data_IF_924498831549
#
_entry.id   IF_924498831549
#
_cell.length_a   1.000
_cell.length_b   1.000
_cell.length_c   1.000
_cell.angle_alpha   90.00
_cell.angle_beta   90.00
_cell.angle_gamma   90.00
#
_symmetry.space_group_name_H-M   'P 1'
#
loop_
_entity.id
_entity.type
_entity.pdbx_description
1 polymer ?
#
# COMPACT_ATOMS: atom_id res chain seq x y z
N UNK A 1 -57.94 -25.28 35.49
CA UNK A 1 -56.52 -24.92 35.84
C UNK A 1 -55.79 -25.50 34.64
N UNK A 2 -54.43 -24.95 34.02
CA UNK A 2 -53.25 -25.79 33.81
C UNK A 2 -53.90 -26.01 31.83
N UNK A 3 -53.97 -24.43 31.47
CA UNK A 3 -53.84 -24.41 29.64
C UNK A 3 -53.37 -22.85 29.57
N UNK A 4 -53.17 -22.25 30.68
CA UNK A 4 -52.40 -20.85 30.59
C UNK A 4 -50.76 -20.65 30.45
N UNK A 5 -49.85 -21.79 31.35
CA UNK A 5 -48.86 -21.72 31.69
C UNK A 5 -47.99 -22.03 30.61
N UNK A 6 -48.35 -22.84 29.32
CA UNK A 6 -47.51 -23.07 27.69
C UNK A 6 -47.20 -22.32 27.34
N UNK A 7 -47.93 -21.09 26.61
CA UNK A 7 -47.77 -20.17 25.64
C UNK A 7 -46.63 -19.01 26.45
N UNK A 8 -47.19 -18.93 27.40
CA UNK A 8 -46.16 -17.56 27.86
C UNK A 8 -44.43 -18.43 28.26
N UNK A 9 -44.34 -19.42 28.39
CA UNK A 9 -42.49 -19.89 28.12
C UNK A 9 -42.13 -20.06 27.11
N UNK A 10 -42.90 -20.01 25.88
CA UNK A 10 -42.44 -20.12 24.52
C UNK A 10 -42.25 -18.72 23.80
N UNK A 11 -42.67 -17.91 24.33
CA UNK A 11 -42.94 -16.48 23.99
C UNK A 11 -41.30 -15.83 24.54
N UNK A 12 -41.31 -16.04 25.89
CA UNK A 12 -39.73 -15.75 26.54
C UNK A 12 -38.58 -16.58 26.12
N UNK A 13 -38.63 -17.50 25.59
CA UNK A 13 -37.54 -18.45 24.93
C UNK A 13 -37.09 -17.76 23.74
N UNK A 14 -38.69 -17.61 22.69
CA UNK A 14 -37.62 -16.82 21.64
C UNK A 14 -37.35 -15.24 21.52
N UNK A 15 -37.67 -14.35 22.53
CA UNK A 15 -37.29 -13.11 22.56
C UNK A 15 -35.59 -12.88 23.00
N UNK A 16 -35.24 -13.92 23.82
CA UNK A 16 -34.06 -14.02 24.61
C UNK A 16 -32.94 -14.70 23.40
N UNK A 17 -33.64 -15.94 22.48
CA UNK A 17 -32.13 -16.33 21.62
C UNK A 17 -31.81 -15.33 20.45
N UNK A 18 -33.30 -14.18 19.94
CA UNK A 18 -32.65 -13.40 18.94
C UNK A 18 -31.80 -12.12 19.26
N UNK A 19 -31.75 -11.90 20.42
CA UNK A 19 -31.07 -10.83 21.24
C UNK A 19 -29.44 -11.42 21.84
N UNK A 20 -29.34 -12.87 22.01
CA UNK A 20 -28.36 -13.49 22.00
C UNK A 20 -27.71 -13.56 20.93
N UNK A 21 -27.99 -14.18 19.90
CA UNK A 21 -27.84 -13.99 18.61
C UNK A 21 -27.30 -12.78 17.68
N UNK A 22 -28.15 -11.86 17.94
CA UNK A 22 -27.63 -10.21 17.64
C UNK A 22 -26.38 -9.58 18.41
N UNK A 23 -26.29 -10.11 19.78
CA UNK A 23 -25.39 -9.18 20.55
C UNK A 23 -24.09 -10.65 20.10
N UNK A 24 -23.92 -11.95 19.98
CA UNK A 24 -22.89 -12.40 19.57
C UNK A 24 -22.29 -12.19 18.65
N UNK A 25 -23.25 -11.67 17.63
CA UNK A 25 -22.84 -11.36 16.62
C UNK A 25 -22.54 -9.73 16.09
N UNK A 26 -22.75 -8.94 17.25
CA UNK A 26 -22.04 -7.25 17.22
C UNK A 26 -21.32 -7.61 18.00
N UNK A 27 -20.61 -8.80 18.92
CA UNK A 27 -19.38 -8.87 20.07
C UNK A 27 -18.54 -9.39 18.91
N UNK A 28 -19.05 -10.04 17.87
CA UNK A 28 -17.58 -10.99 16.64
C UNK A 28 -17.50 -9.66 16.05
N UNK A 29 -18.29 -9.13 15.36
CA UNK A 29 -18.20 -8.12 14.30
C UNK A 29 -17.37 -7.18 15.03
N UNK A 30 -17.36 -6.66 16.27
CA UNK A 30 -16.77 -5.67 17.02
C UNK A 30 -15.43 -5.92 17.29
N UNK A 31 -15.21 -7.21 17.54
CA UNK A 31 -13.93 -7.57 17.76
C UNK A 31 -12.83 -7.76 16.83
N UNK A 32 -13.33 -7.77 15.36
CA UNK A 32 -12.91 -7.62 14.37
C UNK A 32 -12.60 -6.44 13.63
N UNK A 33 -13.19 -5.18 13.65
CA UNK A 33 -13.57 -4.00 13.35
C UNK A 33 -12.77 -3.20 13.76
N UNK A 34 -12.88 -2.94 15.69
CA UNK A 34 -11.93 -1.86 16.28
C UNK A 34 -10.57 -2.27 15.88
N UNK A 35 -9.71 -3.63 15.95
CA UNK A 35 -8.43 -3.78 15.55
C UNK A 35 -8.36 -3.13 14.03
N UNK A 36 -8.83 -3.33 12.90
CA UNK A 36 -8.98 -2.72 11.91
C UNK A 36 -8.49 -1.59 11.95
N UNK A 37 -9.88 -0.46 11.99
CA UNK A 37 -10.09 0.56 12.35
C UNK A 37 -8.77 1.54 13.32
N UNK A 38 -8.31 0.57 14.38
CA UNK A 38 -7.05 1.08 14.59
C UNK A 38 -5.66 1.00 13.68
N UNK A 39 -5.67 0.03 12.92
CA UNK A 39 -4.52 -0.05 12.23
C UNK A 39 -4.67 0.76 11.12
N UNK A 40 -5.98 1.02 10.87
CA UNK A 40 -6.06 2.16 9.50
C UNK A 40 -5.68 3.68 9.79
N UNK A 41 -6.23 3.75 11.65
CA UNK A 41 -5.20 5.15 11.98
C UNK A 41 -4.43 4.79 11.92
N UNK A 42 -3.52 3.68 12.58
CA UNK A 42 -2.12 3.66 12.99
C UNK A 42 -1.25 4.35 11.69
N UNK A 43 -2.12 3.51 10.70
CA UNK A 43 -1.71 3.50 9.06
C UNK A 43 -1.14 5.55 9.06
N UNK A 44 -2.69 5.94 8.74
CA UNK A 44 -2.40 7.36 8.75
C UNK A 44 -1.91 8.31 9.91
N UNK A 45 -1.90 7.65 10.65
CA UNK A 45 -0.89 8.42 11.93
C UNK A 45 0.50 8.32 11.74
N UNK A 46 1.14 7.15 11.24
CA UNK A 46 2.45 6.86 10.98
C UNK A 46 2.79 8.10 9.92
N UNK A 47 2.15 7.95 8.55
CA UNK A 47 2.00 8.66 7.77
C UNK A 47 2.35 10.24 7.62
N UNK A 48 1.44 10.37 8.71
CA UNK A 48 1.21 12.31 8.93
C UNK A 48 2.40 12.33 9.73
N UNK A 49 2.80 11.79 10.85
CA UNK A 49 3.99 12.53 11.79
C UNK A 49 5.09 12.46 11.33
N UNK A 50 5.18 11.59 10.15
CA UNK A 50 6.86 11.60 9.21
C UNK A 50 6.82 12.52 8.04
N UNK A 51 5.64 12.94 7.83
CA UNK A 51 5.66 14.17 6.19
C UNK A 51 5.88 15.31 6.79
N UNK A 52 5.05 15.49 7.98
CA UNK A 52 5.27 16.88 9.12
C UNK A 52 6.93 16.69 9.23
N UNK A 53 7.48 15.79 9.85
CA UNK A 53 8.87 15.79 9.82
C UNK A 53 9.60 15.85 9.18
N UNK A 54 9.48 15.67 7.90
CA UNK A 54 10.37 16.19 6.82
C UNK A 54 9.56 17.13 6.52
N UNK A 55 8.80 18.25 6.60
CA UNK A 55 8.78 19.42 6.16
C UNK A 55 9.50 20.19 7.21
N UNK A 56 10.21 19.41 7.94
CA UNK A 56 10.77 20.04 9.72
C UNK A 56 12.20 19.99 9.36
N UNK A 57 12.49 18.90 9.36
CA UNK A 57 14.02 18.55 9.00
C UNK A 57 14.68 17.78 7.55
N UNK A 58 16.15 18.31 7.29
CA UNK A 58 16.38 18.03 6.11
C UNK A 58 16.56 16.47 5.87
N UNK A 59 15.83 15.58 6.49
CA UNK A 59 15.94 14.45 6.74
C UNK A 59 16.13 13.67 5.05
N UNK A 60 16.17 12.53 4.57
CA UNK A 60 16.47 11.58 3.70
C UNK A 60 14.64 11.54 3.21
N UNK A 61 13.92 12.05 2.57
CA UNK A 61 12.32 11.34 1.98
C UNK A 61 12.93 9.44 2.12
N UNK A 62 13.85 9.24 1.26
CA UNK A 62 13.69 7.76 1.76
C UNK A 62 13.85 7.52 2.86
N UNK A 63 14.83 7.44 3.39
CA UNK A 63 14.60 7.47 4.89
C UNK A 63 13.68 7.31 5.83
N UNK A 64 13.01 8.15 5.67
CA UNK A 64 11.59 8.65 6.46
C UNK A 64 10.78 7.89 5.51
N UNK A 65 10.67 7.45 4.49
CA UNK A 65 9.37 6.32 3.84
C UNK A 65 9.91 4.69 4.44
N UNK A 66 10.75 4.40 4.58
CA UNK A 66 11.89 3.27 5.53
C UNK A 66 11.19 3.14 6.92
N UNK A 67 11.12 4.87 7.76
CA UNK A 67 10.47 4.44 8.98
C UNK A 67 9.15 4.31 8.91
N UNK A 68 8.60 4.91 7.98
CA UNK A 68 6.66 4.72 7.76
C UNK A 68 6.78 3.01 7.42
N UNK A 69 7.36 2.70 6.84
CA UNK A 69 7.19 0.97 6.67
C UNK A 69 7.78 0.32 7.81
N UNK A 70 8.88 0.29 7.86
CA UNK A 70 8.87 -0.45 9.85
C UNK A 70 8.09 0.11 10.99
N UNK A 71 6.99 1.36 11.24
CA UNK A 71 6.43 1.58 12.29
C UNK A 71 5.25 0.54 11.77
N UNK A 72 4.56 0.94 10.14
CA UNK A 72 3.43 0.32 10.27
C UNK A 72 3.36 -1.41 9.92
N UNK A 73 4.68 -2.05 9.80
CA UNK A 73 4.76 -3.53 10.29
C UNK A 73 4.82 -3.86 11.30
N UNK A 74 5.93 -3.19 12.51
CA UNK A 74 5.97 -3.73 13.93
C UNK A 74 4.25 -3.55 14.38
N UNK A 75 3.83 -2.48 13.97
CA UNK A 75 2.00 -2.50 14.74
C UNK A 75 0.63 -3.19 14.31
N UNK A 76 0.82 -3.79 12.70
CA UNK A 76 0.15 -4.62 12.11
C UNK A 76 0.72 -5.95 12.06
N UNK A 77 -0.28 -7.04 13.31
CA UNK A 77 -0.52 -7.96 12.87
C UNK A 77 -0.94 -8.59 11.66
N UNK A 78 -0.31 -9.36 11.44
CA UNK A 78 -0.51 -9.63 9.71
C UNK A 78 -2.06 -10.29 9.61
N UNK A 79 -3.09 -8.90 9.15
CA UNK A 79 -4.05 -8.65 8.97
C UNK A 79 -3.96 -9.10 6.96
N UNK A 80 -4.09 -10.31 7.41
CA UNK A 80 -4.06 -10.51 5.72
C UNK A 80 -5.22 -10.48 5.12
N UNK A 81 -4.85 -9.14 4.40
CA UNK A 81 -6.18 -8.29 3.54
C UNK A 81 -6.61 -8.94 2.54
N UNK A 82 -7.31 -9.97 2.50
CA UNK A 82 -8.06 -10.38 1.66
C UNK A 82 -8.40 -9.56 1.01
N UNK A 83 -8.05 -8.81 0.00
CA UNK A 83 -8.56 -7.75 -1.38
C UNK A 83 -9.79 -7.82 -1.73
N UNK A 84 -10.73 -9.34 -1.54
CA UNK A 84 -11.54 -9.80 -2.24
C UNK A 84 -12.77 -9.59 -1.07
N UNK A 85 -12.26 -9.48 -0.01
CA UNK A 85 -12.74 -9.49 0.88
C UNK A 85 -13.71 -7.81 1.72
N UNK A 86 -12.89 -6.93 0.88
CA UNK A 86 -13.37 -5.93 1.03
C UNK A 86 -14.67 -4.89 0.53
N UNK A 87 -15.60 -4.90 0.43
CA UNK A 87 -16.54 -4.17 -0.33
C UNK A 87 -16.42 -2.57 -0.54
N UNK A 88 -16.04 -2.07 -1.43
CA UNK A 88 -15.46 -0.59 -1.35
C UNK A 88 -16.16 0.08 -0.74
N UNK A 89 -17.56 0.29 0.31
CA UNK A 89 -18.47 1.06 0.36
C UNK A 89 -18.73 1.48 1.65
N UNK A 90 -17.53 1.73 2.66
CA UNK A 90 -17.10 2.36 3.85
C UNK A 90 -17.08 3.60 3.78
N UNK A 91 -17.07 4.23 2.76
CA UNK A 91 -16.57 5.91 2.21
C UNK A 91 -16.72 6.43 1.15
N UNK A 92 -17.86 6.40 0.18
CA UNK A 92 -17.78 7.15 -0.77
C UNK A 92 -18.08 8.74 -1.57
N UNK A 93 -17.90 9.32 -0.33
CA UNK A 93 -17.92 10.83 0.25
C UNK A 93 -16.92 11.81 0.18
N UNK A 94 -15.64 11.39 0.09
CA UNK A 94 -14.52 12.44 0.88
C UNK A 94 -13.59 12.69 -0.14
N UNK A 95 -13.63 11.64 -1.81
CA UNK A 95 -12.19 11.86 -2.91
C UNK A 95 -12.88 12.16 -4.07
N UNK A 96 -12.04 13.17 -4.84
CA UNK A 96 -12.75 13.28 -6.26
C UNK A 96 -12.21 11.84 -7.01
N UNK A 97 -13.01 11.69 -7.74
CA UNK A 97 -12.44 10.14 -8.67
C UNK A 97 -10.79 10.41 -9.11
N UNK A 98 -10.26 9.05 -8.89
CA UNK A 98 -9.02 9.16 -8.87
C UNK A 98 -8.38 9.03 -10.59
N UNK A 99 -7.56 10.26 -10.99
CA UNK A 99 -7.03 10.09 -12.17
C UNK A 99 -6.77 8.23 -12.52
N UNK A 100 -7.52 7.30 -13.44
CA UNK A 100 -7.42 6.56 -13.77
C UNK A 100 -6.06 6.01 -14.07
N UNK A 101 -5.34 5.00 -13.17
CA UNK A 101 -4.24 4.67 -13.43
C UNK A 101 -3.93 3.80 -14.69
N UNK A 102 -2.78 3.93 -15.54
CA UNK A 102 -2.88 3.68 -16.63
C UNK A 102 -2.61 1.94 -17.13
N UNK A 103 -3.08 1.12 -17.70
CA UNK A 103 -2.93 -0.41 -17.46
C UNK A 103 -1.75 -0.53 -18.10
N UNK A 104 -0.59 0.50 -18.74
CA UNK A 104 1.01 -0.02 -18.91
C UNK A 104 1.62 -0.49 -17.67
N UNK A 105 1.32 -0.50 -16.38
CA UNK A 105 1.85 -1.12 -15.39
C UNK A 105 2.34 -2.46 -16.09
N UNK A 106 1.63 -3.42 -16.12
CA UNK A 106 1.88 -4.70 -16.70
C UNK A 106 3.32 -4.56 -17.55
N UNK A 107 3.53 -4.23 -18.01
CA UNK A 107 4.92 -3.07 -19.08
C UNK A 107 6.16 -3.43 -17.99
N UNK A 108 5.50 -2.33 -17.18
CA UNK A 108 6.46 -1.80 -16.37
C UNK A 108 6.85 -3.22 -15.03
N UNK A 109 5.96 -4.00 -14.98
CA UNK A 109 6.15 -5.19 -14.23
C UNK A 109 7.10 -6.29 -14.90
N UNK A 110 6.57 -6.40 -16.30
CA UNK A 110 7.24 -7.51 -16.80
C UNK A 110 9.10 -6.86 -16.98
N UNK A 111 9.16 -5.77 -17.46
CA UNK A 111 10.33 -5.17 -17.43
C UNK A 111 11.18 -5.21 -16.33
N UNK A 112 10.49 -5.25 -14.95
CA UNK A 112 11.72 -5.49 -13.47
C UNK A 112 11.56 -6.95 -13.52
N UNK A 113 10.62 -7.70 -14.01
CA UNK A 113 10.91 -9.56 -13.72
C UNK A 113 12.32 -9.77 -14.87
N UNK A 114 11.84 -9.39 -15.92
CA UNK A 114 12.82 -9.61 -16.68
C UNK A 114 14.12 -9.47 -16.42
N UNK A 115 14.39 -8.04 -15.75
CA UNK A 115 15.87 -7.86 -15.13
C UNK A 115 16.46 -8.17 -14.04
N UNK A 116 15.29 -9.07 -13.05
CA UNK A 116 15.39 -10.31 -12.18
C UNK A 116 16.26 -11.36 -12.81
N UNK A 117 15.77 -11.66 -13.32
CA UNK A 117 15.76 -12.85 -14.34
C UNK A 117 17.09 -13.01 -15.42
N UNK A 118 17.81 -11.94 -15.98
CA UNK A 118 18.73 -11.75 -16.78
C UNK A 118 19.71 -11.08 -15.54
N UNK A 119 19.90 -11.29 -13.98
CA UNK A 119 20.78 -11.38 -13.64
C UNK A 119 20.99 -11.90 -12.10
N UNK A 120 20.05 -13.30 -12.44
CA UNK A 120 20.04 -14.77 -11.96
C UNK A 120 21.22 -15.00 -10.77
N UNK A 121 22.48 -15.00 -11.44
CA UNK A 121 23.76 -15.35 -10.33
C UNK A 121 24.22 -15.01 -9.86
N UNK A 122 23.71 -13.05 -9.67
CA UNK A 122 24.28 -11.97 -8.88
C UNK A 122 23.26 -11.75 -8.21
N UNK A 123 22.01 -12.52 -8.06
CA UNK A 123 21.00 -12.15 -6.90
C UNK A 123 21.07 -13.81 -6.28
N UNK A 124 21.77 -15.13 -6.70
CA UNK A 124 21.83 -16.22 -5.96
C UNK A 124 22.96 -15.88 -4.96
N UNK A 125 23.76 -14.73 -5.03
CA UNK A 125 24.75 -14.46 -4.10
C UNK A 125 24.17 -13.99 -2.65
N UNK A 126 23.42 -13.03 -3.12
CA UNK A 126 22.76 -11.92 -2.61
C UNK A 126 21.55 -12.53 -1.08
N UNK A 127 21.60 -11.88 0.01
CA UNK A 127 20.70 -12.31 1.60
C UNK A 127 19.15 -12.50 0.59
N UNK A 128 18.67 -13.33 0.61
CA UNK A 128 17.12 -13.69 0.31
C UNK A 128 16.87 -13.63 -1.42
N UNK A 129 17.99 -14.13 -2.23
CA UNK A 129 18.08 -14.51 -3.79
C UNK A 129 17.30 -13.27 -4.74
N UNK A 130 17.21 -14.21 -5.64
CA UNK A 130 16.19 -13.73 -6.42
C UNK A 130 14.75 -13.68 -5.89
N UNK A 131 14.38 -14.79 -5.43
CA UNK A 131 13.00 -14.80 -4.67
C UNK A 131 12.47 -13.91 -3.84
N UNK A 132 13.59 -12.85 -3.21
CA UNK A 132 12.98 -11.44 -2.80
C UNK A 132 12.43 -10.54 -3.26
N UNK A 133 13.07 -9.98 -4.71
CA UNK A 133 12.43 -9.61 -5.68
C UNK A 133 11.58 -10.03 -6.50
N UNK A 134 10.82 -11.19 -6.60
CA UNK A 134 9.93 -11.62 -7.81
C UNK A 134 8.95 -11.61 -6.36
N UNK A 135 9.11 -11.63 -5.46
CA UNK A 135 7.67 -12.04 -4.86
C UNK A 135 7.59 -10.60 -4.20
N UNK A 136 8.47 -9.27 -4.28
CA UNK A 136 7.91 -7.73 -4.25
C UNK A 136 7.33 -7.64 -5.29
N UNK A 137 7.35 -7.75 -6.71
CA UNK A 137 7.68 -7.51 -7.83
C UNK A 137 5.89 -7.88 -7.95
N UNK A 138 5.63 -9.48 -7.55
CA UNK A 138 3.92 -9.86 -7.77
C UNK A 138 3.10 -9.45 -6.96
N UNK A 139 3.75 -8.66 -5.32
CA UNK A 139 2.65 -8.09 -4.57
C UNK A 139 2.59 -6.73 -5.64
N UNK A 140 3.19 -6.04 -5.56
CA UNK A 140 3.10 -4.88 -6.33
C UNK A 140 2.42 -4.29 -7.92
N UNK A 141 2.42 -5.89 -8.40
CA UNK A 141 1.62 -6.17 -9.79
C UNK A 141 0.23 -6.29 -9.19
N UNK A 142 -0.12 -6.57 -8.50
CA UNK A 142 -1.68 -6.79 -7.27
C UNK A 142 -2.01 -5.71 -6.80
N UNK A 143 -1.51 -4.63 -6.54
CA UNK A 143 -1.76 -3.61 -5.81
C UNK A 143 -2.45 -2.62 -7.33
N UNK A 144 -0.89 -2.59 -8.08
CA UNK A 144 -1.42 -1.36 -9.87
C UNK A 144 -2.65 -1.77 -9.96
N UNK A 145 -2.74 -3.86 -10.27
CA UNK A 145 -4.27 -3.91 -10.75
C UNK A 145 -5.13 -3.68 -10.16
N UNK A 146 -5.28 -3.62 -8.90
CA UNK A 146 -6.37 -3.01 -7.80
C UNK A 146 -6.95 -1.64 -8.46
N UNK A 147 -5.62 -1.29 -8.39
CA UNK A 147 -5.81 0.58 -8.56
C UNK A 147 -6.60 1.06 -10.19
N UNK A 148 -5.85 -0.18 -11.02
CA UNK A 148 -6.36 0.13 -12.56
C UNK A 148 -7.42 -0.56 -12.51
N UNK A 149 -8.50 -1.27 -11.96
CA UNK A 149 -10.28 -1.16 -11.65
C UNK A 149 -11.22 -0.11 -11.73
N UNK A 150 -10.39 0.95 -11.08
CA UNK A 150 -11.09 2.48 -11.26
C UNK A 150 -12.36 2.63 -10.35
N UNK A 151 -12.99 1.48 -9.18
CA UNK A 151 -13.30 1.96 -8.30
C UNK A 151 -12.32 1.94 -7.56
N UNK A 152 -13.05 3.58 -6.71
CA UNK A 152 -12.38 4.42 -5.70
C UNK A 152 -11.99 2.94 -4.67
N UNK A 153 -10.47 3.01 -4.49
CA UNK A 153 -9.43 2.24 -4.77
C UNK A 153 -9.80 2.17 -2.82
N UNK A 154 -9.54 1.61 -2.16
CA UNK A 154 -9.43 1.80 -0.63
C UNK A 154 -7.94 2.16 -0.20
N UNK A 155 -7.53 3.21 0.26
CA UNK A 155 -6.54 3.55 -0.14
C UNK A 155 -5.10 2.57 0.96
N UNK A 156 -6.08 1.92 2.26
CA UNK A 156 -5.52 0.59 2.57
C UNK A 156 -5.12 -0.28 1.50
N UNK A 157 -5.55 -0.98 0.69
CA UNK A 157 -5.37 -1.26 -0.47
C UNK A 157 -4.02 -1.10 -1.30
N UNK A 158 -4.01 0.64 -1.33
CA UNK A 158 -2.89 0.65 -2.06
C UNK A 158 -1.48 0.76 -1.33
N UNK A 159 -2.19 1.27 0.46
CA UNK A 159 -0.72 0.85 0.97
C UNK A 159 -0.19 -0.69 1.35
N UNK A 160 -1.21 -1.77 0.96
CA UNK A 160 -0.97 -3.10 0.92
C UNK A 160 0.11 -3.96 1.16
N UNK A 161 0.88 -3.21 -0.36
CA UNK A 161 2.20 -3.71 -0.43
C UNK A 161 3.58 -3.51 0.47
N UNK A 162 3.40 -2.36 1.18
CA UNK A 162 4.00 -2.19 2.45
C UNK A 162 3.95 -2.73 3.43
N UNK A 163 3.16 -4.26 3.66
CA UNK A 163 2.62 -5.22 4.83
C UNK A 163 3.18 -6.63 3.96
N UNK A 164 2.99 -6.66 2.77
CA UNK A 164 3.26 -8.13 2.41
C UNK A 164 4.97 -7.76 1.57
N UNK A 165 5.61 -7.06 1.61
CA UNK A 165 6.87 -7.22 0.87
C UNK A 165 7.94 -7.67 1.95
N UNK A 166 8.89 -8.53 1.82
CA UNK A 166 9.83 -9.38 2.58
C UNK A 166 10.32 -8.41 3.48
N UNK A 167 10.46 -8.61 4.79
CA UNK A 167 11.62 -8.31 6.09
C UNK A 167 13.07 -7.52 5.07
N UNK A 168 13.49 -8.71 4.46
CA UNK A 168 15.05 -8.31 3.67
C UNK A 168 14.94 -7.29 2.98
N UNK A 169 14.08 -7.23 2.56
CA UNK A 169 13.81 -6.02 1.18
C UNK A 169 13.98 -4.73 2.19
N UNK A 170 13.18 -4.67 2.83
CA UNK A 170 13.98 -2.96 3.42
C UNK A 170 14.92 -3.18 3.76
N UNK A 171 16.14 -3.97 4.17
CA UNK A 171 17.56 -3.69 4.20
C UNK A 171 18.14 -3.21 2.88
N UNK A 172 18.11 -4.31 1.78
CA UNK A 172 18.26 -4.06 0.78
C UNK A 172 17.60 -2.30 0.17
N UNK A 173 16.70 -1.35 0.64
CA UNK A 173 16.55 -0.37 0.32
C UNK A 173 17.23 0.81 0.81
N UNK A 174 17.41 0.26 1.68
CA UNK A 174 18.17 1.28 3.14
C UNK A 174 19.70 0.97 2.22
N UNK A 175 20.18 -0.26 2.03
CA UNK A 175 21.77 0.30 1.19
C UNK A 175 21.74 0.12 -0.24
N UNK A 176 21.02 1.13 -0.17
CA UNK A 176 20.21 1.71 -2.05
C UNK A 176 20.52 0.78 -3.12
N UNK A 177 20.11 -0.60 -2.44
CA UNK A 177 20.42 -1.73 -3.87
C UNK A 177 19.88 -1.16 -5.04
N UNK A 178 20.42 -0.83 -6.76
CA UNK A 178 19.60 -0.55 -7.35
C UNK A 178 18.31 -1.17 -7.79
N UNK A 179 18.57 -2.66 -7.85
CA UNK A 179 16.80 -3.55 -8.14
C UNK A 179 15.98 -3.04 -6.99
N UNK A 180 16.26 -3.01 -5.74
CA UNK A 180 15.37 -2.35 -4.80
C UNK A 180 14.98 -0.95 -4.75
N UNK A 181 15.76 -0.34 -4.91
CA UNK A 181 14.95 1.11 -5.42
C UNK A 181 14.19 1.29 -6.39
N UNK A 182 14.86 0.27 -7.62
CA UNK A 182 13.95 0.39 -8.80
C UNK A 182 12.51 -0.24 -8.37
N UNK A 183 12.16 -1.18 -7.85
CA UNK A 183 10.81 -1.90 -7.73
C UNK A 183 10.23 -0.53 -6.65
N UNK A 184 10.87 0.14 -5.74
CA UNK A 184 10.64 0.96 -4.82
C UNK A 184 9.89 2.35 -5.89
N UNK A 185 10.71 2.36 -6.77
CA UNK A 185 10.08 3.95 -7.65
C UNK A 185 8.89 3.52 -8.26
N UNK A 186 8.56 2.39 -8.94
CA UNK A 186 7.42 1.77 -9.46
C UNK A 186 6.12 1.80 -8.04
N UNK A 187 6.49 1.70 -6.95
CA UNK A 187 5.32 1.46 -5.61
C UNK A 187 5.33 3.41 -5.54
N UNK A 188 5.84 4.47 -5.99
CA UNK A 188 6.27 5.71 -5.48
C UNK A 188 5.13 6.44 -6.71
N UNK A 189 4.87 5.43 -7.55
CA UNK A 189 3.69 5.64 -8.66
C UNK A 189 1.69 5.89 -8.03
N UNK A 190 2.03 4.89 -7.05
CA UNK A 190 0.34 3.79 -6.08
C UNK A 190 0.85 5.16 -5.09
N UNK A 191 2.02 5.70 -4.08
CA UNK A 191 1.77 7.50 -3.83
C UNK A 191 1.38 8.07 -4.86
N UNK A 192 2.07 8.51 -5.76
CA UNK A 192 1.59 9.63 -6.61
C UNK A 192 0.36 9.92 -6.70
N UNK A 193 -1.20 8.10 -7.16
CA UNK A 193 -2.39 8.51 -6.81
C UNK A 193 -2.87 8.58 -5.90
N UNK A 194 -2.29 8.53 -4.59
CA UNK A 194 -2.54 8.55 -3.10
C UNK A 194 -2.43 10.21 -2.76
N UNK A 195 -1.69 10.62 -3.20
CA UNK A 195 -1.54 12.16 -2.58
C UNK A 195 -2.70 13.02 -2.85
N UNK A 196 -3.55 12.86 -2.69
CA UNK A 196 -4.81 13.75 -2.48
C UNK A 196 -5.26 13.41 -0.94
N UNK A 197 -4.36 12.73 -0.68
CA UNK A 197 -4.65 12.57 0.84
C UNK A 197 -3.98 13.21 1.49
N UNK A 198 -4.33 14.13 3.00
CA UNK A 198 -3.11 15.18 3.56
C UNK A 198 -2.26 14.42 4.50
N UNK A 199 -2.15 13.09 4.06
CA UNK A 199 -1.04 12.47 5.23
C UNK A 199 -0.23 11.85 4.24
N UNK A 200 -0.65 12.29 2.86
CA UNK A 200 0.44 11.38 2.29
C UNK A 200 1.58 12.01 0.99
N UNK A 201 0.51 13.59 0.39
CA UNK A 201 1.28 14.41 0.38
C UNK A 201 1.98 14.38 -0.93
N UNK A 202 3.15 15.12 -1.29
CA UNK A 202 3.97 14.98 -1.99
C UNK A 202 4.98 13.84 -1.85
N UNK A 203 4.74 12.80 -0.76
CA UNK A 203 5.95 11.80 -0.25
C UNK A 203 6.53 11.35 -1.19
N UNK A 204 5.18 10.40 -2.24
CA UNK A 204 5.93 9.73 -3.56
C UNK A 204 6.66 10.35 -4.10
N UNK A 205 6.91 11.41 -4.54
CA UNK A 205 7.37 12.33 -5.38
C UNK A 205 8.58 12.80 -5.36
N UNK A 206 8.91 12.81 -3.75
CA UNK A 206 10.05 13.43 -3.18
C UNK A 206 11.27 12.39 -3.30
N UNK A 207 10.36 10.76 -2.73
CA UNK A 207 11.25 9.94 -2.29
C UNK A 207 11.45 9.37 -3.99
N UNK A 208 10.92 9.38 -5.26
CA UNK A 208 11.16 8.89 -6.43
C UNK A 208 12.28 10.23 -6.81
N UNK A 209 12.13 11.14 -6.90
CA UNK A 209 13.20 12.26 -7.21
C UNK A 209 14.61 12.22 -6.46
N UNK A 210 14.87 11.49 -5.23
CA UNK A 210 15.72 11.15 -4.02
C UNK A 210 16.50 9.58 -5.17
N UNK A 211 15.34 8.60 -5.48
CA UNK A 211 16.20 7.22 -6.10
C UNK A 211 16.23 7.58 -7.38
N UNK A 212 15.92 8.45 -8.19
CA UNK A 212 16.47 8.95 -9.63
C UNK A 212 17.94 9.67 -9.28
N UNK A 213 18.00 10.51 -8.18
CA UNK A 213 19.47 11.06 -7.80
C UNK A 213 20.43 9.90 -7.60
N UNK A 214 19.56 8.80 -6.78
CA UNK A 214 20.77 7.71 -6.30
C UNK A 214 21.28 6.50 -7.46
N UNK A 215 19.97 6.70 -8.26
CA UNK A 215 20.52 5.17 -9.53
C UNK A 215 21.30 5.97 -10.56
N UNK A 216 21.54 7.44 -10.50
CA UNK A 216 22.23 7.88 -12.07
C UNK A 216 22.11 7.04 -12.92
N UNK A 217 23.29 6.12 -13.51
CA UNK A 217 22.99 5.86 -14.69
C UNK A 217 22.21 4.71 -14.97
N UNK A 218 21.61 3.99 -13.84
CA UNK A 218 21.12 3.20 -13.94
C UNK A 218 19.06 3.54 -13.70
N UNK A 219 19.01 5.33 -14.02
CA UNK A 219 17.48 5.74 -13.93
C UNK A 219 16.57 4.93 -15.20
N UNK A 220 17.21 4.40 -16.35
CA UNK A 220 16.35 3.76 -17.04
C UNK A 220 15.37 2.50 -16.69
N UNK A 221 15.91 2.12 -15.64
CA UNK A 221 15.13 1.29 -14.67
C UNK A 221 13.48 1.69 -14.16
N UNK A 222 13.59 2.52 -14.17
CA UNK A 222 12.85 3.44 -13.67
C UNK A 222 12.00 4.53 -14.36
N UNK A 223 11.94 4.24 -15.90
CA UNK A 223 11.24 5.33 -16.58
C UNK A 223 9.92 5.11 -17.11
N UNK A 224 9.46 4.02 -16.58
CA UNK A 224 7.63 3.82 -16.22
C UNK A 224 7.18 5.00 -15.32
N UNK A 225 7.94 4.52 -14.22
CA UNK A 225 7.30 5.26 -12.86
C UNK A 225 7.49 6.42 -13.08
N UNK A 226 8.72 7.82 -13.73
CA UNK A 226 9.06 8.56 -13.96
C UNK A 226 7.80 9.60 -15.40
N UNK A 227 7.73 8.77 -16.13
CA UNK A 227 6.21 8.42 -16.84
C UNK A 227 5.16 8.95 -16.30
N UNK A 228 4.98 7.96 -15.52
CA UNK A 228 3.42 7.96 -14.92
C UNK A 228 3.08 8.70 -13.58
N UNK A 229 4.12 9.33 -13.30
CA UNK A 229 4.11 10.72 -11.92
C UNK A 229 3.99 11.97 -12.67
N UNK A 230 4.51 11.89 -14.27
CA UNK A 230 4.78 13.05 -14.95
C UNK A 230 6.03 14.03 -14.40
N UNK A 231 7.38 13.15 -13.52
CA UNK A 231 8.33 13.78 -13.44
C UNK A 231 9.42 13.79 -14.76
N UNK A 232 8.35 13.32 -15.85
CA UNK A 232 9.52 13.34 -17.09
C UNK A 232 10.15 14.66 -17.24
N UNK A 233 11.48 14.26 -17.33
CA UNK A 233 12.37 15.33 -17.86
C UNK A 233 11.78 16.54 -18.61
N UNK A 234 11.69 17.91 -17.86
CA UNK A 234 11.15 18.85 -18.80
C UNK A 234 12.08 19.04 -20.02
N UNK A 235 11.80 18.84 -21.28
CA UNK A 235 12.79 19.27 -21.99
C UNK A 235 12.79 20.47 -22.46
N UNK A 236 13.99 20.99 -21.81
CA UNK A 236 14.48 22.50 -21.82
C UNK A 236 13.61 23.05 -22.69
N UNK A 237 12.80 23.79 -22.62
CA UNK A 237 12.20 24.71 -23.94
C UNK A 237 12.86 24.82 -24.66
N UNK A 238 13.24 24.82 -26.18
CA UNK A 238 13.58 24.92 -27.72
C UNK A 238 13.83 26.19 -27.04
N UNK A 239 14.66 27.48 -26.71
CA UNK A 239 15.43 28.62 -27.22
C UNK A 239 14.16 28.73 -28.61
N UNK A 240 13.27 29.32 -28.58
CA UNK A 240 12.55 30.14 -29.53
C UNK A 240 13.03 31.63 -29.36
N UNK A 241 13.71 32.26 -30.68
CA UNK A 241 13.68 33.34 -31.52
C UNK A 241 14.88 34.27 -31.09
#
# INVERSE_FOLDING_TARGET
MAFGEKENSLLNSSGTHWMKANSEDYGKTNNILVPLTLSRIHVIYSFATITHSLSTSSSSPLSALCQIFRQIRTTTTQIQIDLDQFPGTAWEGINAAPERMPNTYILAMHGLQRMVEENISFFQEQRGGKSLYTEAIAHLSSCLAYLSRGSDPDVMTGLSWIQNIPDPFLDHIECHEPMALAILAHYCVVLYHLRHHWWIDDLGLSVLREIRSILGRNVYRIDWAMDATGLTISASSRSNG
#
